data_IF_894027887006
#
_entry.id   IF_894027887006
#
_cell.length_a   1.000
_cell.length_b   1.000
_cell.length_c   1.000
_cell.angle_alpha   90.00
_cell.angle_beta   90.00
_cell.angle_gamma   90.00
#
_symmetry.space_group_name_H-M   'P 1'
#
loop_
_entity.id
_entity.type
_entity.pdbx_description
1 polymer ?
#
# COMPACT_ATOMS: atom_id res chain seq x y z
N UNK A 1 -20.52 69.40 0.24
CA UNK A 1 -19.65 67.87 -0.31
C UNK A 1 -19.31 67.30 0.93
N UNK A 2 -19.91 66.23 1.92
CA UNK A 2 -18.42 65.95 3.18
C UNK A 2 -18.56 64.24 2.59
N UNK A 3 -17.30 63.85 2.06
CA UNK A 3 -17.11 62.48 2.35
C UNK A 3 -16.83 61.77 3.71
N UNK A 4 -17.64 60.92 4.04
CA UNK A 4 -17.43 60.12 5.10
C UNK A 4 -16.51 58.81 4.24
N UNK A 5 -15.28 58.63 4.94
CA UNK A 5 -14.22 57.72 4.99
C UNK A 5 -14.70 56.71 6.06
N UNK A 6 -15.44 55.26 5.37
CA UNK A 6 -15.56 54.49 6.33
C UNK A 6 -14.27 53.30 6.32
N UNK A 7 -13.87 53.31 7.67
CA UNK A 7 -12.45 52.52 7.96
C UNK A 7 -13.51 51.71 8.17
N UNK A 8 -13.02 50.39 7.42
CA UNK A 8 -13.55 48.55 7.42
C UNK A 8 -12.21 48.14 9.07
N UNK A 9 -12.58 47.74 9.98
CA UNK A 9 -11.95 47.09 10.98
C UNK A 9 -11.11 45.96 10.07
N UNK A 10 -9.65 45.60 10.17
CA UNK A 10 -9.39 44.51 9.79
C UNK A 10 -9.24 43.48 10.98
N UNK A 11 -9.84 42.22 10.61
CA UNK A 11 -10.44 40.89 11.33
C UNK A 11 -8.71 40.42 11.43
N UNK A 12 -7.95 40.22 12.20
CA UNK A 12 -7.00 39.81 12.50
C UNK A 12 -7.65 38.48 12.95
N UNK A 13 -7.65 37.39 11.86
CA UNK A 13 -7.67 36.09 11.99
C UNK A 13 -6.41 35.47 12.87
N UNK A 14 -6.05 35.42 13.64
CA UNK A 14 -5.23 34.48 14.72
C UNK A 14 -5.83 33.27 14.15
N UNK A 15 -5.11 32.37 13.58
CA UNK A 15 -4.69 30.99 13.09
C UNK A 15 -4.19 30.63 14.13
N UNK A 16 -5.10 29.94 15.19
CA UNK A 16 -4.75 28.97 15.85
C UNK A 16 -4.08 27.66 15.58
N UNK A 17 -2.59 27.66 14.96
CA UNK A 17 -2.45 25.97 15.30
C UNK A 17 -2.02 25.32 16.12
N UNK A 18 -3.08 24.50 16.15
CA UNK A 18 -2.98 23.46 17.33
C UNK A 18 -2.18 22.31 16.64
N UNK A 19 -1.18 22.66 17.15
CA UNK A 19 -0.13 21.51 16.70
C UNK A 19 -0.44 20.24 17.76
N UNK A 20 -1.33 19.38 16.97
CA UNK A 20 -2.00 18.13 17.39
C UNK A 20 -0.51 16.88 17.22
N UNK A 21 1.10 17.58 17.59
CA UNK A 21 1.81 16.70 17.48
C UNK A 21 2.41 16.21 18.99
N UNK A 22 1.02 15.54 19.18
CA UNK A 22 1.40 14.45 20.98
C UNK A 22 1.77 12.97 20.17
N UNK A 23 3.17 13.08 20.21
CA UNK A 23 4.29 12.34 19.87
C UNK A 23 3.66 11.00 21.39
N UNK A 24 3.06 9.99 20.62
CA UNK A 24 2.30 9.25 22.02
C UNK A 24 3.85 8.19 22.28
N UNK A 25 4.45 8.39 23.56
CA UNK A 25 5.13 7.28 23.55
C UNK A 25 5.05 6.04 23.10
N UNK A 26 5.93 5.46 22.42
CA UNK A 26 5.83 3.61 22.34
C UNK A 26 6.27 2.82 23.30
N UNK A 27 5.37 2.75 23.59
CA UNK A 27 4.98 1.69 25.33
C UNK A 27 6.06 0.49 25.04
N UNK A 28 6.45 0.20 23.73
CA UNK A 28 7.34 -1.12 23.90
C UNK A 28 8.74 -0.48 23.67
N UNK A 29 9.41 -1.27 24.41
CA UNK A 29 11.12 -1.02 24.40
C UNK A 29 11.66 -1.06 23.00
N UNK A 30 12.45 0.07 22.61
CA UNK A 30 13.38 -0.31 21.48
C UNK A 30 13.83 -1.63 21.28
N UNK A 31 13.75 -2.66 20.09
CA UNK A 31 13.94 -3.88 20.12
C UNK A 31 15.79 -3.49 20.26
N UNK A 32 16.62 -4.82 20.74
CA UNK A 32 18.30 -4.50 21.44
C UNK A 32 18.88 -4.44 20.00
N UNK A 33 19.56 -3.78 20.26
CA UNK A 33 20.76 -3.32 19.03
C UNK A 33 20.99 -5.11 18.62
N UNK A 34 20.84 -5.04 17.37
CA UNK A 34 21.69 -6.20 16.80
C UNK A 34 20.55 -7.26 16.12
N UNK A 35 19.12 -7.01 16.86
CA UNK A 35 17.99 -7.52 16.55
C UNK A 35 17.20 -7.26 15.48
N UNK A 36 17.22 -8.46 14.20
CA UNK A 36 16.40 -8.11 13.08
C UNK A 36 15.14 -8.71 13.50
N UNK A 37 14.02 -7.81 13.17
CA UNK A 37 12.64 -8.39 13.05
C UNK A 37 12.19 -8.88 11.82
N UNK A 38 12.69 -8.54 11.02
CA UNK A 38 12.46 -8.78 9.38
C UNK A 38 13.41 -9.72 9.26
N UNK A 39 13.64 -10.92 8.06
CA UNK A 39 14.62 -11.73 6.90
C UNK A 39 15.41 -10.84 6.35
N UNK A 40 16.51 -10.47 6.35
CA UNK A 40 17.57 -9.75 4.87
C UNK A 40 17.13 -9.80 3.35
N UNK A 41 16.54 -8.72 2.96
CA UNK A 41 16.09 -8.60 1.47
C UNK A 41 16.81 -9.81 0.38
N UNK A 42 16.81 -10.77 -0.03
CA UNK A 42 17.81 -11.56 -1.27
C UNK A 42 18.07 -10.57 -2.09
N UNK A 43 19.38 -10.63 -2.80
CA UNK A 43 19.92 -9.96 -3.99
C UNK A 43 18.78 -10.30 -5.01
N UNK A 44 18.65 -11.74 -5.35
CA UNK A 44 17.58 -12.04 -6.29
C UNK A 44 16.18 -11.79 -6.41
N UNK A 45 15.68 -11.73 -6.95
CA UNK A 45 13.94 -11.12 -6.85
C UNK A 45 13.10 -12.17 -6.05
N UNK A 46 12.41 -11.98 -5.43
CA UNK A 46 11.33 -13.04 -4.46
C UNK A 46 10.00 -12.47 -4.71
N UNK A 47 8.73 -13.32 -5.19
CA UNK A 47 7.80 -12.55 -5.29
C UNK A 47 6.75 -12.96 -3.91
N UNK A 48 6.20 -11.79 -3.24
CA UNK A 48 5.68 -12.81 -2.21
C UNK A 48 3.95 -12.42 -2.36
N UNK A 49 3.41 -12.33 -1.11
CA UNK A 49 2.11 -12.49 -1.12
C UNK A 49 1.50 -13.12 -1.17
N UNK A 50 -0.07 -12.71 -1.62
CA UNK A 50 -0.82 -13.72 -1.82
C UNK A 50 -0.60 -14.55 -3.23
N UNK A 51 -1.44 -15.51 -3.26
CA UNK A 51 -1.59 -16.62 -4.21
C UNK A 51 -2.79 -17.08 -4.98
N UNK A 52 -4.14 -15.87 -4.28
CA UNK A 52 -5.21 -16.27 -4.72
C UNK A 52 -5.91 -14.75 -4.55
N UNK A 53 -6.19 -14.12 -5.34
CA UNK A 53 -6.85 -12.04 -5.56
C UNK A 53 -8.32 -12.40 -5.93
N UNK A 54 -9.00 -11.87 -5.06
CA UNK A 54 -10.58 -12.28 -5.27
C UNK A 54 -10.72 -10.25 -6.36
N UNK A 55 -11.36 -10.82 -6.72
CA UNK A 55 -12.53 -8.95 -7.39
C UNK A 55 -13.79 -9.07 -8.11
N UNK A 56 -14.64 -8.28 -7.58
CA UNK A 56 -15.77 -7.81 -7.99
C UNK A 56 -16.48 -7.80 -9.36
N UNK A 57 -17.28 -9.06 -9.91
CA UNK A 57 -17.20 -8.40 -11.44
C UNK A 57 -17.53 -7.23 -12.08
N UNK A 58 -17.11 -6.67 -12.94
CA UNK A 58 -17.44 -5.17 -13.62
C UNK A 58 -17.13 -4.05 -12.20
N UNK A 59 -16.33 -4.40 -11.33
CA UNK A 59 -15.53 -3.45 -10.32
C UNK A 59 -14.07 -2.66 -10.86
N UNK A 60 -13.70 -1.91 -10.41
CA UNK A 60 -12.21 -1.56 -10.46
C UNK A 60 -11.67 -2.38 -9.12
N UNK A 61 -10.27 -2.52 -10.00
CA UNK A 61 -9.68 -3.44 -9.03
C UNK A 61 -7.94 -2.56 -9.13
N UNK A 62 -7.40 -2.75 -8.42
CA UNK A 62 -5.92 -2.14 -7.77
C UNK A 62 -5.52 -3.66 -6.88
N UNK A 63 -4.39 -3.76 -7.70
CA UNK A 63 -3.45 -5.15 -6.59
C UNK A 63 -1.92 -4.65 -6.95
N UNK A 64 -1.15 -4.11 -5.99
CA UNK A 64 0.47 -4.45 -5.91
C UNK A 64 1.09 -6.00 -5.76
N UNK A 65 1.46 -6.13 -6.60
CA UNK A 65 2.38 -7.79 -6.77
C UNK A 65 3.78 -7.07 -5.63
N UNK A 66 3.62 -8.06 -4.53
CA UNK A 66 4.75 -7.41 -3.47
C UNK A 66 5.78 -8.55 -4.09
N UNK A 67 7.27 -7.25 -4.36
CA UNK A 67 8.32 -8.08 -4.70
C UNK A 67 9.75 -7.94 -4.02
N UNK A 68 10.52 -8.54 -3.00
CA UNK A 68 11.37 -8.46 -2.58
C UNK A 68 12.52 -8.48 -3.50
N UNK A 69 14.24 -7.75 -3.20
CA UNK A 69 15.11 -8.27 -4.24
C UNK A 69 15.93 -6.68 -4.49
N UNK A 70 16.98 -7.05 -5.08
CA UNK A 70 17.76 -5.70 -5.33
C UNK A 70 17.02 -5.06 -6.54
N UNK A 71 17.29 -3.75 -6.47
CA UNK A 71 16.73 -2.70 -8.08
C UNK A 71 17.69 -2.18 -8.67
N UNK A 72 17.71 -1.86 -9.90
CA UNK A 72 16.17 -2.15 -10.13
C UNK A 72 15.87 -3.72 -11.20
N UNK A 73 14.47 -3.41 -10.82
CA UNK A 73 14.04 -5.04 -11.31
C UNK A 73 13.21 -4.94 -12.28
N UNK A 74 12.76 -6.03 -13.10
CA UNK A 74 11.63 -6.02 -14.35
C UNK A 74 10.58 -6.89 -13.67
N UNK A 75 9.47 -6.40 -13.35
CA UNK A 75 8.57 -6.97 -13.17
C UNK A 75 7.27 -7.11 -14.36
N UNK A 76 6.92 -8.46 -14.54
CA UNK A 76 5.83 -8.89 -15.99
C UNK A 76 4.41 -9.90 -15.22
N UNK A 77 3.43 -9.50 -16.06
CA UNK A 77 2.48 -10.40 -16.13
C UNK A 77 1.82 -10.64 -17.29
N UNK A 78 1.74 -12.43 -17.38
CA UNK A 78 0.68 -12.92 -18.67
C UNK A 78 -0.33 -13.20 -18.24
N UNK A 79 -1.72 -13.54 -18.78
CA UNK A 79 -2.87 -14.22 -18.26
C UNK A 79 -3.29 -12.92 -17.50
N UNK A 80 -2.98 -12.11 -17.82
CA UNK A 80 -4.11 -10.78 -17.23
C UNK A 80 -5.33 -10.73 -18.09
N UNK A 81 -6.98 -11.07 -17.39
CA UNK A 81 -8.16 -10.81 -17.87
C UNK A 81 -8.00 -9.48 -18.48
N UNK A 82 -8.86 -9.46 -19.66
CA UNK A 82 -9.53 -8.08 -20.39
C UNK A 82 -9.78 -7.10 -19.45
N UNK A 83 -9.63 -5.65 -19.72
CA UNK A 83 -10.01 -4.44 -18.83
C UNK A 83 -8.60 -4.85 -17.78
N UNK A 84 -7.83 -5.12 -17.15
CA UNK A 84 -6.84 -5.21 -16.20
C UNK A 84 -5.05 -5.16 -16.75
N UNK A 85 -4.61 -3.94 -16.74
CA UNK A 85 -3.36 -4.21 -17.24
C UNK A 85 -2.13 -4.62 -15.64
N UNK A 86 -0.84 -4.35 -16.20
CA UNK A 86 0.42 -4.49 -14.85
C UNK A 86 1.13 -3.36 -15.53
N UNK A 87 1.69 -2.28 -14.58
CA UNK A 87 2.87 -1.39 -15.05
C UNK A 87 4.15 -1.70 -14.74
N UNK A 88 5.20 -0.90 -14.91
CA UNK A 88 6.52 -1.52 -14.52
C UNK A 88 7.16 -1.52 -13.13
N UNK A 89 6.03 -0.95 -11.95
CA UNK A 89 6.43 -1.41 -10.66
C UNK A 89 5.36 -2.56 -10.06
N UNK A 90 4.66 -3.55 -10.99
CA UNK A 90 3.91 -4.33 -10.89
C UNK A 90 2.44 -4.19 -10.11
N UNK A 91 1.49 -2.76 -10.71
CA UNK A 91 1.01 -2.74 -10.34
C UNK A 91 -0.16 -3.06 -11.36
N UNK A 92 -1.01 -3.97 -10.62
CA UNK A 92 -2.48 -4.71 -11.65
C UNK A 92 -3.70 -3.38 -11.26
N UNK A 93 -3.76 -2.90 -12.61
CA UNK A 93 -5.08 -2.16 -11.88
C UNK A 93 -5.95 -2.07 -13.18
N UNK A 94 -7.47 -1.63 -13.27
CA UNK A 94 -8.28 -1.43 -14.53
C UNK A 94 -9.76 -2.05 -13.77
N UNK A 95 -10.34 -2.45 -14.69
CA UNK A 95 -11.76 -2.96 -14.31
C UNK A 95 -11.87 -4.44 -14.46
N UNK A 96 -11.91 -5.29 -13.49
CA UNK A 96 -12.63 -6.65 -13.49
C UNK A 96 -13.82 -7.06 -14.55
N UNK A 97 -13.55 -8.08 -15.43
CA UNK A 97 -14.45 -8.57 -16.19
C UNK A 97 -15.80 -8.81 -15.38
N UNK A 98 -16.78 -9.15 -16.19
CA UNK A 98 -18.32 -8.45 -15.98
C UNK A 98 -18.58 -10.24 -14.96
N UNK A 99 -17.90 -11.11 -16.10
CA UNK A 99 -18.32 -12.55 -15.71
C UNK A 99 -17.39 -13.09 -14.63
N UNK A 100 -18.47 -13.97 -13.65
CA UNK A 100 -17.24 -15.04 -12.42
C UNK A 100 -16.95 -15.72 -13.27
N UNK A 101 -15.59 -15.68 -13.12
CA UNK A 101 -14.43 -16.68 -13.48
C UNK A 101 -12.75 -16.56 -12.99
N UNK A 102 -12.25 -17.54 -12.93
CA UNK A 102 -10.77 -18.03 -12.19
C UNK A 102 -10.11 -17.52 -13.49
N UNK A 103 -8.87 -16.77 -13.21
CA UNK A 103 -8.08 -16.57 -14.28
C UNK A 103 -6.47 -16.50 -13.83
N UNK A 104 -6.03 -17.51 -14.52
CA UNK A 104 -3.82 -17.69 -13.78
C UNK A 104 -3.23 -17.07 -14.56
N UNK A 105 -2.65 -16.26 -13.76
CA UNK A 105 -1.78 -15.07 -14.14
C UNK A 105 -0.62 -15.51 -13.22
N UNK A 106 0.73 -15.75 -14.81
CA UNK A 106 1.92 -15.57 -14.52
C UNK A 106 2.38 -14.86 -14.12
N UNK A 107 2.79 -14.74 -13.14
CA UNK A 107 3.97 -13.32 -12.50
C UNK A 107 5.29 -13.99 -12.46
N UNK A 108 6.19 -12.49 -13.51
CA UNK A 108 7.67 -13.31 -13.45
C UNK A 108 8.72 -11.88 -12.96
N UNK A 109 9.26 -11.76 -11.92
CA UNK A 109 10.20 -10.83 -11.88
C UNK A 109 11.50 -11.47 -12.01
N UNK A 110 12.78 -10.31 -12.58
CA UNK A 110 13.97 -10.17 -12.83
C UNK A 110 14.74 -9.34 -12.51
N UNK A 111 16.14 -9.47 -12.19
CA UNK A 111 17.49 -8.45 -12.15
C UNK A 111 18.82 -9.53 -12.70
N UNK A 112 19.78 -8.23 -12.28
CA UNK A 112 20.77 -9.07 -12.47
C UNK A 112 20.98 -10.14 -11.64
N UNK A 113 19.97 -10.39 -10.76
CA UNK A 113 20.81 -11.55 -9.52
C UNK A 113 20.06 -13.35 -9.80
N UNK A 114 19.35 -12.91 -11.00
CA UNK A 114 18.24 -13.99 -11.63
C UNK A 114 17.01 -13.49 -11.54
N UNK A 115 16.18 -14.21 -11.77
CA UNK A 115 14.81 -14.15 -11.69
C UNK A 115 13.40 -15.57 -10.81
N UNK A 116 12.36 -14.84 -10.30
CA UNK A 116 11.42 -15.73 -10.07
C UNK A 116 9.98 -15.64 -10.19
N UNK A 117 9.22 -16.72 -10.38
CA UNK A 117 8.01 -17.15 -11.21
C UNK A 117 6.87 -17.53 -10.37
N UNK A 118 5.72 -16.46 -10.31
CA UNK A 118 4.50 -17.01 -9.17
C UNK A 118 2.93 -17.27 -10.37
N UNK A 119 2.65 -18.24 -10.13
CA UNK A 119 1.12 -18.29 -10.28
C UNK A 119 0.38 -17.15 -9.45
N UNK A 120 -0.27 -16.47 -10.01
CA UNK A 120 -1.45 -15.81 -8.99
C UNK A 120 -3.45 -16.15 -10.10
N UNK A 121 -3.97 -16.67 -9.06
CA UNK A 121 -5.16 -16.81 -9.49
C UNK A 121 -5.96 -15.68 -8.88
N UNK A 122 -6.49 -15.24 -9.95
CA UNK A 122 -7.52 -13.67 -9.61
C UNK A 122 -8.63 -14.60 -10.11
N UNK A 123 -9.74 -14.42 -8.78
CA UNK A 123 -11.26 -14.84 -8.73
C UNK A 123 -12.22 -13.60 -9.17
N UNK A 124 -12.46 -13.47 -10.07
CA UNK A 124 -13.83 -12.48 -10.36
C UNK A 124 -14.78 -13.70 -9.66
N UNK A 125 -15.65 -12.34 -8.29
CA UNK A 125 -17.06 -13.51 -8.04
C UNK A 125 -17.17 -12.44 -6.99
N UNK A 126 -18.08 -13.38 -6.10
CA UNK A 126 -18.85 -12.44 -4.82
C UNK A 126 -17.67 -12.65 -3.54
N UNK A 127 -16.30 -12.94 -3.74
CA UNK A 127 -15.72 -13.49 -2.29
C UNK A 127 -14.07 -12.69 -2.96
N UNK A 128 -14.06 -11.72 -1.66
CA UNK A 128 -12.98 -10.87 -1.76
C UNK A 128 -11.83 -11.28 -0.73
N UNK A 129 -12.16 -11.47 0.10
CA UNK A 129 -10.54 -11.58 1.11
C UNK A 129 -10.43 -13.18 1.00
N UNK A 130 -9.67 -13.76 0.21
CA UNK A 130 -9.35 -14.79 -0.17
C UNK A 130 -8.17 -15.51 0.50
N UNK A 131 -7.66 -14.42 0.69
CA UNK A 131 -5.76 -14.86 1.76
C UNK A 131 -6.33 -13.79 3.06
N UNK A 132 -5.93 -13.77 3.93
CA UNK A 132 -5.73 -12.82 5.14
C UNK A 132 -5.08 -11.85 5.08
N UNK A 133 -5.38 -10.69 4.84
CA UNK A 133 -5.02 -9.21 4.80
C UNK A 133 -3.82 -8.99 5.53
N UNK A 134 -2.65 -9.04 5.35
CA UNK A 134 -1.62 -8.16 5.91
C UNK A 134 -1.78 -7.28 5.95
N UNK A 135 -1.94 -6.43 7.00
CA UNK A 135 -2.10 -4.99 7.38
C UNK A 135 -1.68 -4.39 8.97
N UNK A 136 -1.88 -3.11 9.02
CA UNK A 136 -2.03 -2.68 10.21
C UNK A 136 -3.17 -2.03 10.68
N UNK A 137 -3.17 -2.50 11.89
CA UNK A 137 -4.85 -1.56 13.04
C UNK A 137 -4.50 -0.34 13.04
N UNK A 138 -4.66 0.59 13.40
CA UNK A 138 -4.61 2.10 13.64
C UNK A 138 -5.30 1.90 14.68
N UNK A 139 -6.65 1.18 14.72
CA UNK A 139 -7.51 0.78 16.71
C UNK A 139 -6.25 0.31 17.41
N UNK A 140 -5.78 -0.63 17.11
CA UNK A 140 -4.52 -1.15 17.97
C UNK A 140 -3.32 -0.04 18.55
N UNK A 141 -2.56 0.70 17.45
CA UNK A 141 -1.93 1.87 17.69
C UNK A 141 -2.23 2.41 18.60
N UNK A 142 -3.28 3.33 17.86
CA UNK A 142 -3.53 4.87 18.53
C UNK A 142 -4.81 5.00 18.93
N UNK A 143 -5.51 3.65 19.20
CA UNK A 143 -6.94 3.77 19.70
C UNK A 143 -7.77 4.53 19.54
N UNK A 144 -8.90 5.72 20.54
CA UNK A 144 -8.97 6.86 19.90
C UNK A 144 -8.85 8.42 18.89
N UNK A 145 -7.11 8.33 19.11
CA UNK A 145 -6.42 9.22 18.96
C UNK A 145 -5.84 8.53 17.57
N UNK A 146 -6.58 7.78 16.68
CA UNK A 146 -6.56 8.18 15.36
C UNK A 146 -6.64 9.36 14.45
N UNK A 147 -5.93 9.85 13.78
CA UNK A 147 -5.73 10.51 12.96
C UNK A 147 -5.06 11.00 11.53
N UNK A 148 -5.76 11.57 10.54
CA UNK A 148 -4.93 11.56 9.53
C UNK A 148 -3.61 11.66 9.07
N UNK A 149 -2.95 12.32 9.85
CA UNK A 149 -1.36 12.06 10.11
C UNK A 149 -0.86 10.90 10.12
N UNK A 150 -1.23 10.20 11.65
CA UNK A 150 -1.18 9.10 11.94
C UNK A 150 -0.87 7.52 11.11
N UNK A 151 -1.95 8.13 9.79
CA UNK A 151 -2.35 7.22 9.30
C UNK A 151 -1.56 7.76 8.14
N UNK A 152 -1.18 8.63 7.32
CA UNK A 152 0.10 9.14 6.32
C UNK A 152 1.81 8.44 7.32
N UNK A 153 1.49 8.79 8.08
CA UNK A 153 2.88 8.42 9.04
C UNK A 153 2.95 7.11 8.65
N UNK A 154 2.28 6.40 9.16
CA UNK A 154 2.22 4.35 9.29
C UNK A 154 2.25 4.35 7.36
N UNK A 155 1.67 4.89 6.65
CA UNK A 155 2.28 4.79 5.31
C UNK A 155 3.46 4.51 4.55
N UNK A 156 3.89 5.87 4.99
CA UNK A 156 5.09 6.15 4.67
C UNK A 156 6.34 5.01 4.84
N UNK A 157 6.02 4.99 6.63
CA UNK A 157 6.78 3.63 7.28
C UNK A 157 6.58 2.25 5.98
N UNK A 158 5.42 1.90 5.72
CA UNK A 158 4.97 0.80 5.31
C UNK A 158 6.48 0.84 4.02
N UNK A 159 6.12 1.85 3.19
CA UNK A 159 7.10 1.90 1.62
C UNK A 159 8.36 2.09 2.46
N UNK A 160 8.80 2.78 3.21
CA UNK A 160 10.28 3.37 3.74
C UNK A 160 11.28 1.76 3.99
N UNK A 161 10.13 1.50 5.14
CA UNK A 161 10.95 0.23 5.32
C UNK A 161 10.57 -0.99 5.05
N UNK A 162 9.70 -0.96 3.44
CA UNK A 162 10.06 -2.28 2.80
C UNK A 162 9.07 -3.13 3.16
N UNK A 163 7.92 -2.71 4.10
CA UNK A 163 6.85 -4.07 4.43
C UNK A 163 6.43 -4.40 2.91
N UNK A 164 5.59 -3.16 2.29
CA UNK A 164 5.20 -3.32 1.04
C UNK A 164 5.46 -4.28 0.17
N UNK A 165 7.12 -4.34 0.17
CA UNK A 165 7.70 -5.61 -0.38
C UNK A 165 7.61 -7.00 0.26
N UNK A 166 6.85 -6.84 1.11
CA UNK A 166 6.35 -8.38 1.64
C UNK A 166 5.01 -8.77 1.57
N UNK A 167 3.98 -8.02 0.99
CA UNK A 167 2.77 -8.04 1.06
C UNK A 167 1.74 -7.29 1.97
N UNK A 168 2.80 -6.61 3.24
CA UNK A 168 1.98 -5.87 3.89
C UNK A 168 1.18 -4.54 3.28
N UNK A 169 -0.36 -4.25 3.72
CA UNK A 169 -0.76 -3.06 2.58
C UNK A 169 -1.80 -2.15 3.72
#
# INVERSE_FOLDING_TARGET
MRLYHFLLPAVVSAAVSASFGAEFPNPYPAPAPGVRLTPEIPLSPSINGARIVGATPGSRMLFQVPVSGERPMKIQATGLPPGLKMDSRGLIAGTAPSGKREYKVNIQASNRHGKDMKELVLKVGDELCLTPPMGWSSRYSYSEAVGQDNVLKTARLFVERGLVNHGWA
#
